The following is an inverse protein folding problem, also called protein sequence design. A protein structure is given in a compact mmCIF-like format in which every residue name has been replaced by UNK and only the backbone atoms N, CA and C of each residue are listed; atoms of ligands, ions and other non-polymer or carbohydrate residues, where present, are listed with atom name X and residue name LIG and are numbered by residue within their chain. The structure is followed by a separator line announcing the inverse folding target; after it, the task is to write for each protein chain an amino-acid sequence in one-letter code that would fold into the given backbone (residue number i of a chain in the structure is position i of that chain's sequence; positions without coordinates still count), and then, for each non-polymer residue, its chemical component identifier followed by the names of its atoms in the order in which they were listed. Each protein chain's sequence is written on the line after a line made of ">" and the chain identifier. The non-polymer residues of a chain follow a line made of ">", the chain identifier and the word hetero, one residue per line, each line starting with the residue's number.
data_IF_092485410934
#
_entry.id   IF_092485410934
#
_cell.length_a   1.000
_cell.length_b   1.000
_cell.length_c   1.000
_cell.angle_alpha   90.00
_cell.angle_beta   90.00
_cell.angle_gamma   90.00
#
_symmetry.space_group_name_H-M   'P 1'
#
loop_
_entity.id
_entity.type
_entity.pdbx_description
1 polymer ?
#
# COMPACT_ATOMS: atom_id res chain seq x y z
N UNK A 1 7.51 29.92 12.04
CA UNK A 1 8.37 30.63 13.65
C UNK A 1 9.56 29.28 13.50
N UNK A 2 10.84 29.20 13.16
CA UNK A 2 11.29 27.81 13.87
C UNK A 2 11.83 28.04 15.18
N UNK A 3 11.44 27.19 15.94
CA UNK A 3 12.06 27.25 17.29
C UNK A 3 13.27 27.65 17.57
N UNK A 4 13.69 28.72 18.19
CA UNK A 4 15.50 28.53 18.45
C UNK A 4 16.02 27.75 19.90
N UNK A 5 14.57 26.20 20.29
CA UNK A 5 15.14 25.42 20.69
C UNK A 5 16.07 24.59 20.72
N UNK A 6 17.11 23.11 20.84
CA UNK A 6 17.47 22.42 20.77
C UNK A 6 16.82 20.90 21.38
N UNK A 7 17.01 20.11 20.28
CA UNK A 7 16.08 18.86 20.50
C UNK A 7 17.13 17.99 20.53
N UNK A 8 17.02 16.82 21.65
CA UNK A 8 18.03 15.60 21.85
C UNK A 8 17.98 15.02 20.30
N UNK A 9 16.43 14.47 19.50
CA UNK A 9 16.78 14.25 18.78
C UNK A 9 15.60 14.60 17.92
N UNK A 10 15.85 14.64 16.43
CA UNK A 10 14.68 15.62 15.83
C UNK A 10 14.23 14.35 14.31
N UNK A 11 13.54 14.07 14.23
CA UNK A 11 12.65 12.94 13.11
C UNK A 11 12.12 13.46 12.09
N UNK A 12 12.67 13.46 11.16
CA UNK A 12 11.76 13.26 9.58
C UNK A 12 11.33 12.42 8.75
N UNK A 13 9.52 12.44 9.52
CA UNK A 13 9.17 10.92 9.12
C UNK A 13 9.02 10.43 7.62
N UNK A 14 8.10 12.33 6.75
CA UNK A 14 7.92 12.37 5.40
C UNK A 14 9.02 13.21 4.81
N UNK A 15 8.85 12.95 3.86
CA UNK A 15 9.23 14.21 2.82
C UNK A 15 8.33 15.81 2.83
N UNK A 16 9.08 17.03 2.75
CA UNK A 16 10.49 16.73 2.64
C UNK A 16 11.31 16.90 3.60
N UNK A 17 12.83 15.79 3.43
CA UNK A 17 13.29 16.12 4.78
C UNK A 17 14.62 17.36 5.02
N UNK A 18 14.64 17.86 3.70
CA UNK A 18 15.21 18.89 3.84
C UNK A 18 14.98 19.70 5.12
N UNK A 19 13.75 19.77 5.28
CA UNK A 19 13.12 20.46 6.53
C UNK A 19 14.12 20.53 7.99
N UNK A 20 13.68 19.38 8.19
CA UNK A 20 14.10 18.68 9.38
C UNK A 20 16.24 18.93 9.31
N UNK A 21 16.63 18.68 8.35
CA UNK A 21 18.10 18.77 7.93
C UNK A 21 18.56 20.38 8.34
N UNK A 22 17.80 21.17 7.65
CA UNK A 22 18.51 22.73 7.67
C UNK A 22 18.10 23.29 8.34
N UNK A 23 16.74 23.28 9.10
CA UNK A 23 15.58 24.53 10.01
C UNK A 23 15.62 23.75 11.13
N UNK A 24 16.04 22.76 11.72
CA UNK A 24 15.65 22.07 13.06
C UNK A 24 16.97 22.38 13.80
N UNK A 25 17.14 22.19 14.91
CA UNK A 25 18.71 22.22 15.43
C UNK A 25 18.22 21.14 16.98
N UNK A 26 19.31 19.91 16.58
CA UNK A 26 19.05 18.97 17.39
C UNK A 26 20.51 18.14 17.42
N UNK A 27 20.62 17.96 18.60
CA UNK A 27 21.90 16.94 19.03
C UNK A 27 22.00 15.95 17.80
N UNK A 28 21.18 15.04 17.60
CA UNK A 28 20.90 13.59 16.49
C UNK A 28 19.78 13.97 16.13
N UNK A 29 19.75 13.76 14.68
CA UNK A 29 18.84 13.58 13.44
C UNK A 29 18.71 12.76 13.09
N UNK A 30 17.27 12.13 12.57
CA UNK A 30 17.05 10.97 11.77
C UNK A 30 16.15 11.53 10.84
N UNK A 31 16.33 10.20 9.60
CA UNK A 31 15.11 10.69 8.53
C UNK A 31 14.76 8.66 8.04
N UNK A 32 13.55 8.87 7.80
CA UNK A 32 12.85 7.41 7.29
C UNK A 32 12.48 7.79 5.72
N UNK A 33 12.91 6.21 5.21
CA UNK A 33 12.64 5.90 3.62
C UNK A 33 11.33 5.12 3.77
N UNK A 34 10.40 5.96 3.04
CA UNK A 34 9.14 5.22 2.88
C UNK A 34 8.89 4.54 1.18
N UNK A 35 10.20 5.64 0.07
CA UNK A 35 9.63 4.93 -0.88
C UNK A 35 10.85 3.77 -1.55
N UNK A 36 10.45 3.49 -2.74
CA UNK A 36 11.50 2.82 -3.54
C UNK A 36 12.16 3.77 -4.68
N UNK A 37 13.37 4.13 -4.45
CA UNK A 37 14.25 5.24 -4.64
C UNK A 37 14.66 4.81 -6.24
N UNK A 38 14.19 3.68 -7.03
CA UNK A 38 14.72 3.06 -8.45
C UNK A 38 13.53 3.86 -8.86
N UNK A 39 11.93 4.30 -8.30
CA UNK A 39 11.10 4.57 -9.35
C UNK A 39 10.74 5.98 -8.85
N UNK A 40 11.78 7.00 -8.07
CA UNK A 40 11.58 8.78 -8.08
C UNK A 40 12.54 9.00 -9.15
N UNK A 41 12.61 10.10 -9.42
CA UNK A 41 13.62 10.85 -10.29
C UNK A 41 13.60 11.92 -9.16
N UNK A 42 15.29 12.50 -9.12
CA UNK A 42 15.59 12.80 -7.82
C UNK A 42 16.93 13.66 -8.98
N UNK A 43 17.30 15.23 -8.27
CA UNK A 43 18.31 15.39 -8.00
C UNK A 43 19.47 14.93 -6.93
N UNK A 44 20.38 13.94 -7.49
CA UNK A 44 21.09 12.98 -6.79
C UNK A 44 22.18 13.94 -6.17
N UNK A 45 23.01 14.86 -6.42
CA UNK A 45 23.80 15.74 -5.45
C UNK A 45 23.36 16.46 -4.65
N UNK A 46 21.91 16.65 -5.10
CA UNK A 46 21.13 17.60 -3.95
C UNK A 46 20.91 16.85 -2.66
N UNK A 47 20.00 15.68 -3.18
CA UNK A 47 19.91 15.08 -2.37
C UNK A 47 20.96 14.28 -1.05
N UNK A 48 22.01 13.96 -1.95
CA UNK A 48 23.42 13.48 -0.91
C UNK A 48 23.29 14.32 -0.40
N UNK A 49 23.33 15.62 -0.35
CA UNK A 49 23.66 16.95 0.70
C UNK A 49 22.93 16.79 1.63
N UNK A 50 21.39 16.44 1.43
CA UNK A 50 20.87 16.61 2.33
C UNK A 50 20.45 15.11 3.35
N UNK A 51 20.72 13.76 2.78
CA UNK A 51 21.03 12.90 3.62
C UNK A 51 22.49 12.56 4.26
N UNK A 52 23.40 13.67 4.14
CA UNK A 52 24.52 13.12 4.81
C UNK A 52 24.50 14.21 6.13
N UNK A 53 23.60 15.00 5.97
CA UNK A 53 22.94 15.55 7.42
C UNK A 53 22.53 14.66 8.81
N UNK A 54 21.84 13.86 8.05
CA UNK A 54 21.33 13.06 9.07
C UNK A 54 22.27 12.06 9.68
N UNK A 55 22.16 11.85 11.15
CA UNK A 55 22.94 10.73 11.58
C UNK A 55 22.55 9.37 11.53
N UNK A 56 21.24 9.24 11.25
CA UNK A 56 20.77 7.71 11.20
C UNK A 56 19.49 8.13 9.90
N UNK A 57 19.36 6.82 9.31
CA UNK A 57 18.67 6.88 7.83
C UNK A 57 17.67 5.85 8.56
N UNK A 58 16.39 5.80 8.98
CA UNK A 58 15.82 4.54 8.78
C UNK A 58 15.25 4.13 7.82
N UNK A 59 14.99 2.80 7.24
CA UNK A 59 14.69 2.12 6.39
C UNK A 59 13.55 0.86 6.87
N UNK A 60 12.82 1.03 5.88
CA UNK A 60 11.35 -0.05 6.41
C UNK A 60 11.48 -0.92 5.66
N UNK A 61 11.99 -1.58 4.87
CA UNK A 61 12.62 -3.11 4.62
C UNK A 61 14.06 -3.25 4.10
N UNK A 62 14.68 -4.32 3.67
CA UNK A 62 15.53 -4.80 2.56
C UNK A 62 15.68 -4.31 1.48
N UNK A 63 14.39 -4.38 0.95
CA UNK A 63 14.28 -3.99 -0.52
C UNK A 63 14.42 -2.49 -0.78
N UNK A 64 13.77 -1.32 0.48
CA UNK A 64 13.78 0.20 0.35
C UNK A 64 15.36 0.01 0.61
N UNK A 65 15.93 -0.23 1.53
CA UNK A 65 17.49 -0.17 1.63
C UNK A 65 18.23 -0.45 0.47
N UNK A 66 18.33 -1.82 -0.38
CA UNK A 66 19.07 -1.93 -1.26
C UNK A 66 19.10 -1.01 -2.59
N UNK A 67 17.35 -0.74 -3.05
CA UNK A 67 17.08 0.24 -3.49
C UNK A 67 18.06 1.95 -3.51
N UNK A 68 17.74 2.10 -1.80
CA UNK A 68 18.25 3.32 -1.46
C UNK A 68 19.93 3.43 -1.99
N UNK A 69 20.59 2.60 -1.40
CA UNK A 69 22.00 2.33 -1.30
C UNK A 69 22.80 2.03 -2.65
N UNK A 70 21.76 1.87 -3.78
CA UNK A 70 22.27 1.73 -5.12
C UNK A 70 22.58 3.71 -5.97
N UNK A 71 21.28 4.08 -5.55
CA UNK A 71 21.75 5.63 -5.57
C UNK A 71 22.48 6.42 -4.61
N UNK A 72 23.07 5.83 -3.03
CA UNK A 72 23.65 6.83 -2.14
C UNK A 72 24.44 5.30 -1.40
N UNK A 73 25.45 4.81 -1.96
CA UNK A 73 26.29 4.29 -1.39
C UNK A 73 27.36 4.29 -0.36
N UNK A 74 27.18 5.51 -0.66
CA UNK A 74 28.22 6.00 0.68
C UNK A 74 27.71 6.58 1.68
N UNK A 75 25.85 6.36 2.36
CA UNK A 75 25.42 6.58 3.09
C UNK A 75 25.16 4.73 4.50
N UNK A 76 25.42 3.88 3.67
CA UNK A 76 25.42 2.57 3.89
C UNK A 76 25.49 2.26 5.83
N UNK A 77 26.43 3.12 5.92
CA UNK A 77 27.05 3.65 7.96
C UNK A 77 25.85 3.94 8.59
N UNK A 78 25.00 4.65 8.02
CA UNK A 78 23.65 5.51 8.55
C UNK A 78 22.17 5.24 8.52
N UNK A 79 22.02 3.86 7.73
CA UNK A 79 20.94 3.25 7.56
C UNK A 79 20.56 2.14 8.72
N UNK A 80 19.38 2.17 8.79
CA UNK A 80 18.83 1.09 10.35
C UNK A 80 17.83 0.63 9.66
N UNK A 81 17.48 -0.52 9.56
CA UNK A 81 16.44 -1.11 9.20
C UNK A 81 15.01 -1.21 10.18
N UNK A 82 14.06 0.08 10.13
CA UNK A 82 13.19 0.09 11.42
C UNK A 82 11.91 -0.32 10.45
N UNK A 83 11.26 -1.21 10.85
CA UNK A 83 9.93 -1.83 10.16
C UNK A 83 8.52 -1.14 10.39
N UNK A 84 7.69 -1.05 10.12
CA UNK A 84 6.61 -0.40 10.30
C UNK A 84 5.99 -1.46 11.50
N UNK A 85 5.79 -0.52 13.21
CA UNK A 85 5.02 -1.03 14.21
C UNK A 85 3.67 -1.48 13.67
N UNK A 86 2.93 -2.52 13.63
CA UNK A 86 1.82 -2.66 13.84
C UNK A 86 0.79 -3.03 14.44
N UNK A 87 -0.16 -1.95 15.17
CA UNK A 87 -1.13 -2.50 16.10
C UNK A 87 -1.90 -3.24 15.64
N UNK A 88 -1.97 -4.73 15.76
CA UNK A 88 -2.65 -5.74 15.35
C UNK A 88 -3.95 -5.63 16.39
N UNK A 89 -4.30 -5.72 17.31
CA UNK A 89 -5.20 -5.47 18.11
C UNK A 89 -6.17 -4.04 18.31
N UNK A 90 -5.05 -2.65 17.94
CA UNK A 90 -5.97 -1.64 17.65
C UNK A 90 -6.72 -1.56 16.89
N UNK A 91 -5.83 -2.19 15.59
CA UNK A 91 -6.69 -2.27 13.99
C UNK A 91 -7.95 -3.36 14.13
N UNK A 92 -7.54 -4.24 14.75
CA UNK A 92 -8.90 -5.24 14.67
C UNK A 92 -10.54 -4.79 16.32
N UNK A 93 -10.21 -3.95 17.03
CA UNK A 93 -10.80 -3.19 17.45
C UNK A 93 -11.57 -2.37 16.48
N UNK A 94 -10.77 -1.59 15.94
CA UNK A 94 -11.22 -0.91 15.16
C UNK A 94 -12.46 -0.80 13.27
N UNK A 95 -11.54 -2.50 13.46
CA UNK A 95 -12.44 -3.07 12.79
C UNK A 95 -14.03 -3.65 12.90
N UNK A 96 -14.59 -3.20 14.16
CA UNK A 96 -15.71 -3.48 14.76
C UNK A 96 -16.16 -2.48 15.27
N UNK A 97 -16.01 -1.12 15.00
CA UNK A 97 -16.47 -0.22 15.29
C UNK A 97 -17.56 0.48 15.06
N UNK A 98 -17.76 -0.11 13.38
CA UNK A 98 -18.34 0.88 12.49
C UNK A 98 -19.23 -0.11 11.52
N UNK A 99 -20.10 -0.06 11.52
CA UNK A 99 -21.15 -0.71 10.60
C UNK A 99 -21.03 0.06 8.66
N UNK A 100 -20.47 -0.36 7.83
CA UNK A 100 -20.34 -0.20 6.80
C UNK A 100 -21.54 -0.80 5.26
N UNK A 101 -22.33 -1.73 6.08
CA UNK A 101 -23.06 -2.28 5.46
C UNK A 101 -24.33 -1.66 3.72
N UNK A 102 -24.71 0.19 4.56
CA UNK A 102 -24.91 0.81 4.13
C UNK A 102 -24.55 1.11 2.74
N UNK A 103 -22.52 1.47 3.18
CA UNK A 103 -21.83 1.87 1.70
C UNK A 103 -21.48 0.63 0.80
N UNK A 104 -20.73 -0.20 1.37
CA UNK A 104 -20.72 -1.86 0.84
C UNK A 104 -21.34 -2.48 1.09
N UNK A 105 -22.90 -3.06 0.19
CA UNK A 105 -23.74 -4.00 0.65
C UNK A 105 -23.79 -4.75 0.33
N UNK A 106 -24.21 -6.13 0.90
CA UNK A 106 -23.76 -7.45 0.51
C UNK A 106 -24.47 -8.05 -0.25
N UNK A 107 -24.55 -8.51 -1.56
CA UNK A 107 -25.31 -8.91 -2.28
C UNK A 107 -24.65 -9.91 -2.74
N UNK A 108 -25.22 -10.47 -4.03
CA UNK A 108 -24.72 -11.95 -4.85
C UNK A 108 -23.28 -11.69 -4.90
N UNK A 109 -22.69 -10.90 -5.08
CA UNK A 109 -21.32 -9.80 -5.59
C UNK A 109 -20.35 -10.55 -5.01
N UNK A 110 -19.47 -10.62 -5.11
CA UNK A 110 -17.56 -10.70 -4.39
C UNK A 110 -17.13 -9.46 -4.45
N UNK A 111 -17.37 -8.64 -3.14
CA UNK A 111 -16.81 -7.48 -2.88
C UNK A 111 -15.31 -7.15 -3.07
N UNK A 112 -14.86 -6.77 -3.68
CA UNK A 112 -13.17 -6.53 -4.18
C UNK A 112 -12.53 -5.24 -2.84
N UNK A 113 -11.71 -4.81 -2.64
CA UNK A 113 -11.04 -3.27 -2.16
C UNK A 113 -9.89 -3.18 -2.31
N UNK A 114 -9.69 -1.78 -2.50
CA UNK A 114 -8.46 -1.47 -2.68
C UNK A 114 -8.31 0.06 -2.08
N UNK A 115 -7.42 0.49 -1.04
CA UNK A 115 -7.24 1.43 -0.27
C UNK A 115 -5.48 1.99 -0.72
N UNK A 116 -5.98 3.49 -1.11
CA UNK A 116 -4.62 4.53 -1.32
C UNK A 116 -4.71 5.69 -2.08
N UNK A 117 -3.62 6.39 -2.11
CA UNK A 117 -3.97 7.60 -2.79
C UNK A 117 -4.32 7.72 -3.84
N UNK A 118 -4.75 8.41 -4.66
CA UNK A 118 -4.93 8.34 -6.13
C UNK A 118 -4.13 9.33 -6.72
N UNK A 119 -3.01 8.17 -7.82
CA UNK A 119 -2.15 8.41 -8.17
C UNK A 119 -1.45 7.37 -8.94
N UNK A 120 -0.67 7.90 -9.45
CA UNK A 120 -0.13 7.03 -11.03
C UNK A 120 0.98 5.64 -10.20
N UNK A 121 1.01 5.84 -9.13
CA UNK A 121 1.58 4.67 -8.29
C UNK A 121 0.94 3.65 -7.95
N UNK A 122 -0.76 3.95 -7.56
CA UNK A 122 -1.68 3.34 -6.84
C UNK A 122 -2.09 2.26 -7.95
N UNK A 123 -2.32 3.04 -9.26
CA UNK A 123 -2.42 2.22 -10.42
C UNK A 123 -4.76 2.53 -10.31
N UNK A 124 -5.43 3.29 -9.61
CA UNK A 124 -6.72 3.01 -9.62
C UNK A 124 -7.45 3.35 -10.78
N UNK A 125 -6.06 3.80 -12.16
CA UNK A 125 -7.45 4.29 -13.41
C UNK A 125 -7.06 3.19 -14.16
N UNK A 126 -6.39 1.65 -13.89
CA UNK A 126 -6.54 0.67 -14.67
C UNK A 126 -7.84 -0.60 -13.88
N UNK A 127 -8.69 0.03 -12.89
CA UNK A 127 -9.41 -0.56 -11.68
C UNK A 127 -10.57 -0.84 -13.20
N UNK A 128 -11.04 -0.09 -13.64
CA UNK A 128 -12.13 -0.21 -14.19
C UNK A 128 -12.09 -1.50 -15.39
N UNK A 129 -10.87 -1.41 -16.36
CA UNK A 129 -10.38 -2.22 -17.54
C UNK A 129 -10.04 -3.73 -16.53
N UNK A 130 -9.63 -3.75 -15.79
CA UNK A 130 -9.31 -4.92 -15.36
C UNK A 130 -10.49 -5.74 -14.24
N UNK A 131 -11.76 -4.78 -13.89
CA UNK A 131 -12.57 -5.29 -13.78
C UNK A 131 -13.85 -5.27 -14.37
N UNK A 132 -13.49 -4.80 -15.72
CA UNK A 132 -14.35 -5.21 -17.09
C UNK A 132 -14.10 -6.75 -17.71
N UNK A 133 -12.77 -7.04 -17.54
CA UNK A 133 -12.32 -8.27 -17.73
C UNK A 133 -12.62 -9.58 -17.29
N UNK A 134 -12.44 -9.28 -15.77
CA UNK A 134 -13.73 -10.30 -14.75
C UNK A 134 -14.80 -10.35 -14.75
N UNK A 135 -15.63 -9.10 -14.93
CA UNK A 135 -17.18 -9.35 -15.27
C UNK A 135 -16.92 -9.98 -16.83
N UNK A 136 -16.38 -10.15 -17.30
CA UNK A 136 -16.52 -10.65 -19.09
C UNK A 136 -16.19 -12.49 -18.19
N UNK A 137 -15.31 -12.33 -17.88
CA UNK A 137 -15.27 -14.19 -17.46
C UNK A 137 -16.44 -14.90 -16.71
N UNK A 138 -17.77 -13.60 -16.54
CA UNK A 138 -18.79 -14.34 -15.60
C UNK A 138 -18.96 -14.76 -14.26
N UNK A 139 -17.65 -13.32 -13.35
CA UNK A 139 -17.84 -13.10 -11.91
C UNK A 139 -18.66 -12.06 -11.84
N UNK A 140 -19.34 -12.22 -10.77
CA UNK A 140 -20.09 -11.05 -10.28
C UNK A 140 -19.44 -10.69 -9.46
N UNK A 141 -18.57 -9.16 -9.35
CA UNK A 141 -18.19 -8.52 -8.31
C UNK A 141 -18.21 -6.81 -8.87
N UNK A 142 -18.00 -6.32 -7.40
CA UNK A 142 -18.32 -4.95 -7.00
C UNK A 142 -16.71 -4.21 -6.01
N UNK A 143 -16.28 -4.20 -7.46
CA UNK A 143 -14.54 -3.18 -6.70
C UNK A 143 -14.51 -1.83 -5.99
N UNK A 144 -14.54 -1.57 -4.84
CA UNK A 144 -14.63 -0.42 -3.71
C UNK A 144 -13.27 -0.05 -3.79
N UNK A 145 -13.20 1.35 -3.69
CA UNK A 145 -12.10 2.24 -3.86
C UNK A 145 -11.85 2.86 -2.66
N UNK A 146 -11.20 2.98 -1.84
CA UNK A 146 -10.58 3.93 -0.51
C UNK A 146 -9.37 5.19 -0.63
N UNK A 147 -9.86 6.18 -0.67
CA UNK A 147 -8.88 7.01 -1.16
C UNK A 147 -9.36 8.41 -1.33
N UNK A 148 -8.20 9.21 -2.05
CA UNK A 148 -8.63 10.79 -2.54
C UNK A 148 -6.82 11.01 -3.14
N UNK A 149 -7.43 11.63 -4.35
CA UNK A 149 -5.40 12.07 -4.93
C UNK A 149 -6.08 12.90 -6.31
N UNK A 150 -4.67 13.25 -6.66
CA UNK A 150 -4.53 14.01 -8.19
C UNK A 150 -5.29 12.74 -9.45
N UNK A 151 -5.27 11.67 -9.30
CA UNK A 151 -5.59 11.00 -10.39
C UNK A 151 -7.18 10.51 -9.92
N UNK A 152 -7.90 11.47 -9.18
CA UNK A 152 -9.66 10.82 -8.81
C UNK A 152 -10.13 11.35 -10.11
N UNK A 153 -10.02 12.35 -10.98
CA UNK A 153 -11.05 12.38 -11.87
C UNK A 153 -10.68 11.95 -12.90
N UNK A 154 -9.31 11.07 -13.58
CA UNK A 154 -8.62 10.52 -14.30
C UNK A 154 -9.68 9.02 -13.95
N UNK A 155 -9.68 8.19 -12.91
CA UNK A 155 -10.46 7.06 -12.10
C UNK A 155 -11.65 7.28 -12.55
N UNK A 156 -12.63 8.39 -12.44
CA UNK A 156 -14.05 8.98 -12.43
C UNK A 156 -14.25 8.58 -14.20
N UNK A 157 -13.30 9.32 -14.47
CA UNK A 157 -13.37 9.37 -16.15
C UNK A 157 -13.37 7.73 -16.58
N UNK A 158 -12.05 7.09 -16.15
CA UNK A 158 -12.83 5.84 -17.22
C UNK A 158 -13.61 4.73 -16.46
N UNK A 159 -13.96 4.84 -15.40
CA UNK A 159 -15.05 4.27 -15.40
C UNK A 159 -16.14 4.55 -15.91
N UNK A 160 -16.66 5.85 -15.83
CA UNK A 160 -17.64 6.17 -17.17
C UNK A 160 -17.31 5.82 -18.58
N UNK A 161 -16.34 5.78 -18.81
CA UNK A 161 -15.93 5.74 -20.74
C UNK A 161 -15.92 3.78 -20.45
N UNK A 162 -15.64 3.38 -19.35
CA UNK A 162 -16.02 1.96 -19.77
C UNK A 162 -17.37 1.22 -19.03
N UNK A 163 -18.42 2.52 -18.42
CA UNK A 163 -19.74 2.11 -18.15
C UNK A 163 -19.56 1.09 -17.32
N UNK A 164 -18.46 1.54 -15.72
CA UNK A 164 -18.45 0.23 -14.81
C UNK A 164 -18.65 1.07 -13.63
N UNK A 165 -19.83 2.06 -13.82
CA UNK A 165 -20.44 2.68 -12.79
C UNK A 165 -20.80 1.90 -11.48
N UNK A 166 -21.88 1.02 -11.89
CA UNK A 166 -22.41 -0.37 -11.27
C UNK A 166 -21.38 -0.85 -10.50
N UNK A 167 -19.94 -1.11 -11.08
CA UNK A 167 -19.32 -2.10 -10.30
C UNK A 167 -17.89 -1.40 -9.90
N UNK A 168 -17.35 -0.29 -10.63
CA UNK A 168 -16.52 0.45 -9.47
C UNK A 168 -16.98 1.39 -8.60
N UNK A 169 -16.78 1.47 -7.64
CA UNK A 169 -16.99 2.51 -6.88
C UNK A 169 -15.95 3.20 -5.92
N UNK A 170 -16.43 4.65 -6.08
CA UNK A 170 -15.27 5.28 -5.43
C UNK A 170 -15.86 5.88 -4.10
N UNK A 171 -15.39 5.40 -2.59
CA UNK A 171 -15.79 5.62 -1.46
C UNK A 171 -15.60 7.04 -0.81
N UNK A 172 -14.11 7.50 -1.37
CA UNK A 172 -13.08 9.07 -0.76
C UNK A 172 -12.45 8.63 0.15
N UNK A 173 -12.11 9.28 0.58
CA UNK A 173 -11.28 9.10 2.13
C UNK A 173 -12.38 8.85 3.29
N UNK A 174 -11.44 7.73 4.01
CA UNK A 174 -12.09 7.20 5.34
C UNK A 174 -11.13 6.93 6.26
N UNK A 175 -11.81 8.46 7.39
CA UNK A 175 -10.60 7.82 8.10
C UNK A 175 -10.10 6.62 9.55
N UNK A 176 -11.64 5.77 9.35
CA UNK A 176 -11.12 4.50 9.62
C UNK A 176 -11.86 3.40 8.55
N UNK A 177 -10.99 3.08 8.02
CA UNK A 177 -10.72 2.18 6.88
C UNK A 177 -10.76 0.58 7.19
N UNK A 178 -10.69 0.31 8.58
CA UNK A 178 -10.50 -1.25 8.98
C UNK A 178 -11.70 -2.08 8.94
N UNK A 179 -12.96 -1.40 9.02
CA UNK A 179 -14.59 -2.03 9.12
C UNK A 179 -14.73 -2.24 8.05
N UNK A 180 -14.29 -1.63 6.67
CA UNK A 180 -14.27 -1.90 4.89
C UNK A 180 -13.57 -3.19 4.73
N UNK A 181 -12.43 -3.07 5.32
CA UNK A 181 -11.31 -4.59 4.79
C UNK A 181 -11.76 -5.38 5.77
N UNK A 182 -12.27 -5.43 6.85
CA UNK A 182 -13.40 -6.41 7.31
C UNK A 182 -14.59 -6.87 6.72
N UNK A 183 -15.74 -5.81 6.28
CA UNK A 183 -16.49 -6.43 5.21
C UNK A 183 -16.09 -6.95 3.97
N UNK A 184 -14.95 -6.71 3.22
CA UNK A 184 -14.72 -7.17 2.03
C UNK A 184 -14.52 -8.80 1.66
N UNK A 185 -14.43 -9.13 0.71
CA UNK A 185 -14.22 -10.59 0.62
C UNK A 185 -12.33 -10.91 -0.07
N UNK A 186 -12.39 -9.95 -0.83
CA UNK A 186 -10.60 -9.95 -1.31
C UNK A 186 -10.20 -8.48 -1.18
N UNK A 187 -8.76 -8.21 -0.73
CA UNK A 187 -8.08 -7.23 -0.92
C UNK A 187 -7.47 -7.16 -1.99
N UNK A 188 -7.21 -6.00 -2.44
CA UNK A 188 -6.14 -6.29 -4.14
C UNK A 188 -5.55 -4.46 -4.13
N UNK A 189 -4.15 -4.72 -4.20
CA UNK A 189 -3.39 -3.59 -4.30
C UNK A 189 -3.09 -3.82 -5.42
N UNK A 190 -3.31 -3.01 -6.50
CA UNK A 190 -2.70 -3.19 -7.98
C UNK A 190 -1.38 -2.06 -8.38
N UNK A 191 -1.06 -1.51 -7.50
CA UNK A 191 -0.10 -0.93 -7.45
C UNK A 191 1.04 -0.89 -8.68
N UNK A 192 1.37 0.55 -9.28
CA UNK A 192 2.69 0.37 -9.92
C UNK A 192 4.05 -0.08 -9.44
N UNK A 193 4.17 0.56 -8.64
CA UNK A 193 5.01 0.48 -7.66
C UNK A 193 4.64 1.15 -6.02
N UNK A 194 5.54 0.13 -5.25
CA UNK A 194 5.22 0.58 -3.24
C UNK A 194 6.87 0.62 -2.94
N UNK A 195 7.21 0.78 -1.37
CA UNK A 195 8.05 0.77 -0.51
C UNK A 195 7.56 -0.41 -0.41
N UNK A 196 6.81 -0.44 1.10
CA UNK A 196 6.00 -1.57 1.79
C UNK A 196 4.48 -0.87 2.03
N UNK A 197 3.66 -1.58 1.36
CA UNK A 197 1.75 -1.43 1.42
C UNK A 197 1.37 -1.72 2.47
N UNK A 198 1.42 -0.22 3.65
CA UNK A 198 0.72 -0.65 5.01
C UNK A 198 -0.97 -1.57 4.76
N UNK A 199 -1.31 -0.80 4.21
CA UNK A 199 -3.14 -1.24 3.82
C UNK A 199 -3.19 -2.95 3.34
N UNK A 200 -2.14 -3.53 2.70
CA UNK A 200 -1.84 -5.13 2.45
C UNK A 200 -1.42 -5.88 4.23
N UNK A 201 -0.80 -5.09 4.83
CA UNK A 201 -0.53 -5.99 5.67
C UNK A 201 -1.82 -5.73 6.39
N UNK A 202 -2.44 -4.61 6.69
CA UNK A 202 -3.57 -4.61 7.39
C UNK A 202 -4.50 -4.91 7.10
N UNK A 203 -4.65 -5.45 5.85
CA UNK A 203 -5.61 -6.26 5.08
C UNK A 203 -5.64 -7.92 5.54
N UNK A 204 -4.19 -8.48 5.62
CA UNK A 204 -3.58 -9.54 6.27
C UNK A 204 -3.95 -9.56 8.16
N UNK A 205 -4.11 -8.69 8.65
CA UNK A 205 -4.26 -8.75 10.24
C UNK A 205 -5.64 -8.89 10.07
N UNK A 206 -6.27 -8.74 9.22
CA UNK A 206 -7.61 -8.56 8.88
C UNK A 206 -8.10 -9.96 8.29
N UNK A 207 -7.39 -11.14 8.13
CA UNK A 207 -7.62 -11.75 7.96
C UNK A 207 -8.30 -12.18 6.53
N UNK A 208 -7.83 -10.73 5.50
CA UNK A 208 -8.49 -11.12 3.87
C UNK A 208 -7.26 -11.71 3.17
N UNK A 209 -8.08 -12.76 2.39
CA UNK A 209 -7.15 -12.95 1.20
C UNK A 209 -6.29 -11.66 0.23
N UNK A 210 -5.23 -11.46 0.32
CA UNK A 210 -4.60 -10.59 -0.57
C UNK A 210 -4.18 -10.63 -1.66
N UNK A 211 -4.59 -9.94 -2.89
CA UNK A 211 -3.94 -9.91 -4.39
C UNK A 211 -3.27 -8.61 -4.16
N UNK A 212 -1.59 -8.77 -4.92
CA UNK A 212 -0.82 -7.55 -5.17
C UNK A 212 -0.60 -7.46 -6.40
N UNK A 213 -0.39 -6.99 -7.32
CA UNK A 213 1.17 -7.21 -8.74
C UNK A 213 1.92 -7.33 -8.29
N UNK A 214 2.62 -7.16 -9.32
CA UNK A 214 4.78 -8.07 -9.43
C UNK A 214 5.05 -6.55 -9.66
N UNK A 215 5.43 -5.55 -8.48
CA UNK A 215 5.85 -4.45 -8.40
C UNK A 215 7.24 -5.07 -7.87
N UNK A 216 8.21 -4.47 -7.37
CA UNK A 216 9.68 -4.48 -7.55
C UNK A 216 10.01 -5.06 -6.22
N UNK A 217 9.05 -4.52 -4.97
CA UNK A 217 9.32 -4.90 -3.44
C UNK A 217 7.80 -6.00 -3.16
N UNK A 218 7.41 -6.72 -4.34
CA UNK A 218 6.27 -7.38 -4.08
C UNK A 218 6.25 -9.08 -2.90
N UNK A 219 7.60 -9.28 -3.57
CA UNK A 219 8.12 -10.19 -2.46
C UNK A 219 8.91 -10.36 -1.16
N UNK A 220 8.75 -8.71 -0.67
CA UNK A 220 9.20 -8.10 0.65
C UNK A 220 7.55 -7.96 1.31
N UNK A 221 6.67 -8.14 0.86
CA UNK A 221 5.48 -7.48 0.99
C UNK A 221 4.61 -8.87 1.59
N UNK A 222 4.79 -9.87 0.51
CA UNK A 222 4.03 -11.72 0.65
C UNK A 222 4.83 -12.09 0.46
N UNK A 223 4.74 -13.59 0.47
CA UNK A 223 4.91 -14.69 -0.16
C UNK A 223 3.67 -15.35 -1.09
N UNK A 224 4.51 -15.33 -2.56
CA UNK A 224 3.75 -15.75 -3.15
C UNK A 224 2.59 -17.25 -2.99
N UNK A 225 1.44 -17.39 -2.81
CA UNK A 225 0.57 -18.41 -3.57
C UNK A 225 0.81 -19.13 -1.56
N UNK A 226 1.19 -18.29 -0.84
CA UNK A 226 0.99 -18.36 1.10
C UNK A 226 0.18 -17.45 1.75
N UNK A 227 0.78 -16.66 1.75
CA UNK A 227 -0.46 -15.55 2.65
C UNK A 227 -0.64 -14.17 1.32
N UNK A 228 -0.57 -14.40 0.43
CA UNK A 228 -0.85 -13.75 -0.83
C UNK A 228 -0.98 -14.34 -2.07
N UNK A 229 -1.37 -13.61 -2.93
CA UNK A 229 -1.18 -13.87 -4.68
C UNK A 229 -0.63 -13.09 -4.90
N UNK A 230 0.59 -12.90 -5.99
CA UNK A 230 1.13 -11.60 -7.10
C UNK A 230 0.77 -12.15 -8.21
N UNK A 231 0.35 -10.85 -9.03
CA UNK A 231 -0.46 -11.13 -10.30
C UNK A 231 0.43 -9.91 -11.67
N UNK A 232 0.56 -10.19 -12.77
CA UNK A 232 1.34 -9.55 -13.36
C UNK A 232 0.29 -7.54 -13.46
N UNK A 233 1.19 -7.32 -14.37
CA UNK A 233 0.75 -5.75 -14.22
C UNK A 233 0.00 -5.67 -15.39
N UNK A 234 0.48 -6.01 -16.46
CA UNK A 234 -0.70 -5.67 -17.40
C UNK A 234 -1.98 -6.28 -16.99
N UNK A 235 -3.33 -5.58 -17.35
CA UNK A 235 -4.55 -5.61 -17.33
C UNK A 235 -4.92 -7.27 -17.61
N UNK A 236 -4.66 -7.39 -18.68
CA UNK A 236 -5.90 -9.14 -19.51
C UNK A 236 -5.04 -10.19 -18.23
N UNK A 237 -3.70 -10.32 -17.68
CA UNK A 237 -3.29 -11.04 -17.80
C UNK A 237 -3.56 -10.85 -15.86
N UNK A 238 -3.55 -9.57 -15.23
CA UNK A 238 -4.40 -9.21 -14.11
C UNK A 238 -5.20 -9.85 -13.82
N UNK A 239 -6.31 -9.88 -14.75
CA UNK A 239 -7.74 -9.94 -14.43
C UNK A 239 -7.76 -11.88 -14.72
N UNK A 240 -6.72 -12.31 -15.47
CA UNK A 240 -7.16 -13.63 -15.63
C UNK A 240 -6.86 -14.46 -14.30
N UNK A 241 -5.25 -13.49 -13.62
CA UNK A 241 -4.92 -14.32 -12.59
C UNK A 241 -5.90 -14.24 -11.36
N UNK A 242 -6.56 -12.58 -10.93
CA UNK A 242 -7.53 -12.98 -10.03
C UNK A 242 -8.43 -13.71 -10.24
N UNK A 243 -8.90 -13.59 -11.54
CA UNK A 243 -10.52 -14.95 -12.00
C UNK A 243 -10.03 -16.08 -11.32
N UNK A 244 -8.92 -16.75 -11.49
CA UNK A 244 -8.11 -17.76 -10.84
C UNK A 244 -8.35 -17.89 -9.33
N UNK A 245 -8.56 -16.73 -8.81
CA UNK A 245 -8.28 -16.88 -7.30
C UNK A 245 -9.79 -16.50 -7.02
N UNK A 246 -10.31 -15.54 -7.54
CA UNK A 246 -11.82 -15.31 -7.28
C UNK A 246 -12.44 -17.02 -7.38
N UNK A 247 -11.85 -18.05 -8.30
CA UNK A 247 -12.92 -18.96 -8.18
C UNK A 247 -12.35 -20.00 -7.52
N UNK A 248 -10.87 -20.13 -6.61
CA UNK A 248 -10.35 -21.36 -5.65
C UNK A 248 -11.10 -20.71 -4.66
N UNK A 249 -11.96 -21.60 -3.90
CA UNK A 249 -12.25 -21.23 -2.51
C UNK A 249 -11.48 -21.67 -1.65
N UNK A 250 -10.81 -22.79 -2.09
CA UNK A 250 -9.67 -23.65 -1.49
C UNK A 250 -8.18 -22.70 -0.90
N UNK A 251 -8.04 -22.26 -1.96
CA UNK A 251 -6.75 -21.42 -2.09
C UNK A 251 -7.18 -20.43 -1.27
N UNK A 252 -7.89 -19.35 -1.40
CA UNK A 252 -8.39 -18.30 -0.50
C UNK A 252 -8.66 -18.59 0.97
N UNK A 253 -8.96 -19.75 1.67
CA UNK A 253 -9.39 -20.55 2.86
C UNK A 253 -7.49 -20.63 3.44
N UNK A 254 -6.54 -21.29 2.23
CA UNK A 254 -5.46 -22.15 2.78
C UNK A 254 -4.45 -20.14 3.07
N UNK A 255 -4.84 -18.84 2.22
CA UNK A 255 -4.18 -17.76 2.22
C UNK A 255 -4.56 -17.12 3.79
N UNK A 256 -5.83 -17.29 4.09
CA UNK A 256 -6.57 -16.44 5.33
C UNK A 256 -5.86 -17.70 6.50
N UNK A 257 -6.12 -18.94 6.51
CA UNK A 257 -5.09 -19.72 7.33
C UNK A 257 -3.80 -19.15 7.88
N UNK A 258 -3.01 -18.88 6.79
CA UNK A 258 -1.80 -18.83 6.78
C UNK A 258 -1.40 -17.42 7.31
N UNK A 259 -1.98 -16.10 7.07
CA UNK A 259 -2.20 -14.92 7.75
C UNK A 259 -2.36 -14.94 9.38
N UNK A 260 -2.90 -15.89 9.47
CA UNK A 260 -3.22 -15.60 11.36
C UNK A 260 -2.20 -16.62 11.82
N UNK A 261 -1.36 -17.38 11.01
CA UNK A 261 -0.14 -17.55 11.61
C UNK A 261 1.16 -16.50 11.54
N UNK A 262 1.34 -15.67 10.99
CA UNK A 262 1.89 -14.66 10.41
C UNK A 262 2.61 -13.66 11.87
N UNK A 263 3.30 -13.67 12.35
CA UNK A 263 4.12 -12.80 13.42
C UNK A 263 3.71 -10.79 12.96
N UNK A 264 2.85 -10.41 13.35
CA UNK A 264 2.92 -8.99 12.45
C UNK A 264 3.19 -7.88 13.77
N UNK A 265 4.05 -8.63 14.80
CA UNK A 265 4.42 -7.24 15.47
C UNK A 265 6.11 -7.26 15.34
N UNK A 266 6.56 -8.00 14.49
CA UNK A 266 7.96 -7.79 13.85
C UNK A 266 8.32 -7.51 12.11
N UNK A 267 7.06 -7.10 11.67
CA UNK A 267 7.12 -6.82 10.19
C UNK A 267 7.46 -5.42 9.57
#
# INVERSE_FOLDING_TARGET
>A
MISDEEYDLAISFLAPHYFVSKKVIAKEKMAWIHTDYETVEIDVDSELGMWSEYDYIASISDKVTESFLKTFPSLHNKIILFENIMPVEYIRNLSDSENVIEEMPQDESMILLSIGRFCTAKNFDNVPDICSKILNAGIKIKWYLIGYGPDEELIRNRIKELQMEDYVCILGKKENPYPYIKCCDIYIQPSRYEGKCVSVIEAQMLHKPVIITDYATAGSQLEDGVDGVVVPMNNTDCARKIVAVLRDKELQRQLVENTKKRDYANI
#
